data_IF_686808636475
#
_entry.id   IF_686808636475
#
_cell.length_a   1.000
_cell.length_b   1.000
_cell.length_c   1.000
_cell.angle_alpha   90.00
_cell.angle_beta   90.00
_cell.angle_gamma   90.00
#
_symmetry.space_group_name_H-M   'P 1'
#
loop_
_entity.id
_entity.type
_entity.pdbx_description
1 polymer ?
#
# COMPACT_ATOMS: atom_id res chain seq x y z
N UNK A 1 34.25 1.66 18.92
CA UNK A 1 33.25 1.86 17.43
C UNK A 1 31.97 2.25 17.69
N UNK A 2 31.15 3.17 17.23
CA UNK A 2 29.57 2.82 17.07
C UNK A 2 29.17 2.20 16.16
N UNK A 3 28.56 1.44 16.12
CA UNK A 3 27.62 0.47 15.18
C UNK A 3 26.40 1.37 14.73
N UNK A 4 26.58 1.61 13.56
CA UNK A 4 25.58 2.32 12.40
C UNK A 4 24.29 1.44 12.31
N UNK A 5 23.03 1.64 13.03
CA UNK A 5 21.91 1.10 12.83
C UNK A 5 21.09 1.46 11.95
N UNK A 6 20.98 0.26 10.86
CA UNK A 6 20.41 0.72 9.77
C UNK A 6 18.86 0.83 9.74
N UNK A 7 17.99 1.28 9.93
CA UNK A 7 16.77 1.39 10.07
C UNK A 7 16.13 1.42 8.57
N UNK A 8 16.22 0.71 8.06
CA UNK A 8 16.01 0.56 5.96
C UNK A 8 14.49 0.71 6.07
N UNK A 9 13.57 1.62 5.74
CA UNK A 9 12.13 1.58 5.44
C UNK A 9 12.35 0.69 4.11
N UNK A 10 11.25 -0.34 4.17
CA UNK A 10 11.24 -1.27 2.85
C UNK A 10 10.07 -0.92 2.50
N UNK A 11 10.02 -0.43 1.47
CA UNK A 11 9.10 -0.51 0.58
C UNK A 11 8.13 -1.92 0.95
N UNK A 12 6.47 -1.80 0.76
CA UNK A 12 5.72 -2.87 1.02
C UNK A 12 5.18 -3.02 -0.56
N UNK A 13 5.21 -3.78 -1.16
CA UNK A 13 4.59 -3.70 -2.67
C UNK A 13 3.03 -5.00 -2.39
N UNK A 14 1.80 -4.28 -3.23
CA UNK A 14 0.96 -4.91 -2.99
C UNK A 14 -0.05 -4.96 -4.04
N UNK A 15 -1.00 -5.51 -4.16
CA UNK A 15 -1.89 -5.92 -5.49
C UNK A 15 -3.27 -5.56 -5.15
N UNK A 16 -4.15 -5.00 -5.75
CA UNK A 16 -6.19 -4.52 -5.42
C UNK A 16 -6.36 -5.03 -6.31
N UNK A 17 -7.20 -6.38 -5.34
CA UNK A 17 -8.15 -7.22 -6.55
C UNK A 17 -9.59 -7.52 -6.16
N UNK A 18 -10.66 -7.63 -6.69
CA UNK A 18 -12.03 -7.93 -6.28
C UNK A 18 -11.89 -9.20 -6.05
N UNK A 19 -13.11 -8.86 -4.61
CA UNK A 19 -12.76 -10.12 -4.02
C UNK A 19 -13.80 -11.42 -5.03
N UNK A 20 -15.07 -10.88 -5.74
CA UNK A 20 -15.68 -11.49 -6.36
C UNK A 20 -14.90 -12.32 -8.07
N UNK A 21 -14.53 -11.02 -8.70
CA UNK A 21 -14.30 -11.74 -9.92
C UNK A 21 -12.62 -12.18 -10.04
N UNK A 22 -11.92 -11.95 -8.63
CA UNK A 22 -10.87 -11.86 -8.75
C UNK A 22 -9.40 -11.11 -10.09
N UNK A 23 -10.25 -10.12 -10.77
CA UNK A 23 -10.12 -8.75 -11.15
C UNK A 23 -9.20 -7.71 -10.78
N UNK A 24 -7.83 -7.61 -11.28
CA UNK A 24 -6.98 -6.25 -11.11
C UNK A 24 -8.32 -4.73 -11.10
N UNK A 25 -8.31 -3.95 -9.24
CA UNK A 25 -8.87 -2.78 -9.71
C UNK A 25 -7.60 -2.29 -9.76
N UNK A 26 -7.74 -0.73 -10.71
CA UNK A 26 -7.00 0.30 -10.89
C UNK A 26 -7.06 1.73 -10.12
N UNK A 27 -6.48 2.43 -10.43
CA UNK A 27 -7.33 3.51 -9.74
C UNK A 27 -7.45 3.46 -8.16
N UNK A 28 -6.98 2.53 -7.61
CA UNK A 28 -7.41 2.79 -6.52
C UNK A 28 -6.60 3.33 -5.49
N UNK A 29 -7.15 4.44 -4.33
CA UNK A 29 -6.46 5.00 -3.57
C UNK A 29 -6.09 4.18 -1.91
N UNK A 30 -4.97 4.03 -1.73
CA UNK A 30 -3.91 3.35 -0.90
C UNK A 30 -4.45 4.41 0.56
N UNK A 31 -4.25 4.37 1.48
CA UNK A 31 -3.79 5.09 2.79
C UNK A 31 -3.37 4.59 3.65
N UNK A 32 -2.03 4.79 4.49
CA UNK A 32 -1.83 4.64 5.77
C UNK A 32 -2.39 5.03 6.47
N UNK A 33 -3.27 4.74 7.26
CA UNK A 33 -3.93 5.44 8.73
C UNK A 33 -2.63 5.91 9.97
N UNK A 34 -1.64 5.08 9.94
CA UNK A 34 -0.61 5.42 10.73
C UNK A 34 0.35 6.49 10.38
N UNK A 35 0.71 6.97 8.99
CA UNK A 35 1.77 8.07 8.47
C UNK A 35 1.31 8.80 8.36
N UNK A 36 -0.19 8.74 7.45
CA UNK A 36 -1.24 9.47 6.47
C UNK A 36 -0.64 9.40 5.06
N UNK A 37 0.37 8.86 4.64
CA UNK A 37 0.28 8.84 3.51
C UNK A 37 -0.72 8.15 2.97
N UNK A 38 -0.77 8.73 1.51
CA UNK A 38 -1.37 7.87 0.64
C UNK A 38 -1.48 8.11 -1.01
N UNK A 39 -1.65 6.96 -1.76
CA UNK A 39 -1.21 7.10 -3.32
C UNK A 39 -2.20 6.16 -4.18
N UNK A 40 -2.25 6.45 -5.28
CA UNK A 40 -2.93 5.79 -5.97
C UNK A 40 -2.38 4.40 -6.68
N UNK A 41 -2.85 3.25 -6.76
CA UNK A 41 -2.11 1.97 -7.81
C UNK A 41 -2.01 2.51 -9.39
N UNK A 42 -0.97 1.40 -9.86
CA UNK A 42 -1.00 1.44 -11.00
C UNK A 42 -1.79 0.83 -11.94
N UNK A 43 -2.25 1.26 -13.04
CA UNK A 43 -2.99 0.19 -14.26
C UNK A 43 -2.95 -0.93 -14.34
N UNK A 44 -1.93 -1.97 -13.77
CA UNK A 44 -2.07 -3.14 -13.21
C UNK A 44 -2.77 -3.65 -11.55
N UNK A 45 -3.09 -2.57 -10.70
CA UNK A 45 -3.46 -2.28 -9.90
C UNK A 45 -2.11 -2.96 -8.71
N UNK A 46 -1.42 -2.44 -9.23
CA UNK A 46 -0.34 -3.06 -7.96
C UNK A 46 0.03 -1.70 -7.58
N UNK A 47 0.35 -1.33 -5.89
CA UNK A 47 0.91 -0.39 -5.39
C UNK A 47 2.18 -0.42 -4.37
N UNK A 48 3.03 0.21 -4.22
CA UNK A 48 4.11 0.75 -3.43
C UNK A 48 4.56 1.75 -2.36
N UNK A 49 3.99 1.30 -0.99
CA UNK A 49 3.71 2.03 -0.04
C UNK A 49 4.99 1.75 1.17
N UNK A 50 5.36 2.81 1.65
CA UNK A 50 6.08 2.28 3.23
C UNK A 50 5.08 2.43 4.16
N UNK A 51 4.93 0.97 4.63
CA UNK A 51 3.94 0.28 5.91
C UNK A 51 4.89 -0.85 6.33
N UNK A 52 4.57 -0.56 7.98
CA UNK A 52 4.78 -1.73 8.63
C UNK A 52 3.92 -2.68 9.41
N UNK A 53 4.44 -3.51 10.00
CA UNK A 53 3.75 -4.71 10.67
C UNK A 53 2.83 -3.81 11.90
N UNK A 54 1.61 -3.86 11.78
CA UNK A 54 0.40 -3.42 12.56
C UNK A 54 0.24 -2.23 11.93
N UNK A 55 0.53 -1.92 11.19
CA UNK A 55 -0.35 -0.38 10.11
C UNK A 55 -1.79 -0.99 9.22
N UNK A 56 -2.32 0.09 9.40
CA UNK A 56 -3.96 0.35 8.98
C UNK A 56 -3.69 0.27 7.40
N UNK A 57 -3.81 -0.16 6.33
CA UNK A 57 -3.91 0.14 5.11
C UNK A 57 -5.50 0.02 4.63
N UNK A 58 -6.10 1.44 4.46
CA UNK A 58 -7.43 1.61 3.57
C UNK A 58 -7.18 1.54 2.35
N UNK A 59 -7.65 1.25 1.25
CA UNK A 59 -8.14 0.60 0.37
C UNK A 59 -9.51 1.34 -0.31
N UNK A 60 -9.65 2.65 -1.07
CA UNK A 60 -10.83 3.30 -1.55
C UNK A 60 -11.10 3.11 -2.95
N UNK A 61 -12.27 3.20 -3.83
CA UNK A 61 -12.54 2.85 -4.95
C UNK A 61 -13.75 3.69 -5.11
N UNK A 62 -14.05 4.38 -5.92
CA UNK A 62 -15.40 5.02 -5.90
C UNK A 62 -16.13 3.84 -6.48
N UNK A 63 -17.14 3.84 -5.93
CA UNK A 63 -17.84 2.65 -6.65
C UNK A 63 -17.97 1.29 -6.49
N UNK A 64 -17.09 0.94 -4.82
CA UNK A 64 -16.61 -0.42 -4.95
C UNK A 64 -17.33 -0.82 -2.90
#
# INVERSE_FOLDING_TARGET
MAAVCLAQEKPLQGLVIDKDTRQRLAKVYIYNMRSGDGLYNNTKGEFNTFAVLGDTLVAALTGY
#
